data_IF_590730083044
#
_entry.id   IF_590730083044
#
_cell.length_a   1.000
_cell.length_b   1.000
_cell.length_c   1.000
_cell.angle_alpha   90.00
_cell.angle_beta   90.00
_cell.angle_gamma   90.00
#
_symmetry.space_group_name_H-M   'P 1'
#
loop_
_entity.id
_entity.type
_entity.pdbx_description
1 polymer ?
#
# COMPACT_ATOMS: atom_id res chain seq x y z
N UNK A 1 9.44 -5.56 6.07
CA UNK A 1 8.75 -3.47 5.24
C UNK A 1 7.79 -3.60 4.48
N UNK A 2 7.20 -4.82 3.56
CA UNK A 2 5.09 -5.17 3.49
C UNK A 2 4.42 -4.74 4.36
N UNK A 3 4.21 -6.18 5.30
CA UNK A 3 4.06 -6.04 6.39
C UNK A 3 3.70 -4.96 7.24
N UNK A 4 4.92 -4.40 7.44
CA UNK A 4 4.53 -2.83 8.21
C UNK A 4 3.77 -1.63 7.64
N UNK A 5 3.97 -2.23 6.13
CA UNK A 5 3.10 -0.90 5.52
C UNK A 5 1.67 -0.96 5.42
N UNK A 6 1.12 -2.15 5.02
CA UNK A 6 -0.15 -3.10 5.23
C UNK A 6 -0.74 -2.66 6.80
N UNK A 7 0.41 -3.16 7.50
CA UNK A 7 -0.45 -2.86 8.97
C UNK A 7 -0.98 -1.00 9.66
N UNK A 8 -0.01 -0.37 9.07
CA UNK A 8 0.47 1.19 9.12
C UNK A 8 -0.87 1.51 7.94
N UNK A 9 -1.09 0.95 7.18
CA UNK A 9 -2.34 1.71 6.32
C UNK A 9 -3.85 1.10 6.81
N UNK A 10 -3.99 -0.34 7.37
CA UNK A 10 -4.95 -0.51 7.92
C UNK A 10 -5.12 0.43 9.56
N UNK A 11 -4.03 0.37 9.98
CA UNK A 11 -4.31 1.32 11.11
C UNK A 11 -4.64 2.41 10.88
N UNK A 12 -4.64 2.86 9.93
CA UNK A 12 -4.78 4.87 9.61
C UNK A 12 -6.33 4.21 9.15
N UNK A 13 -6.70 3.60 8.48
CA UNK A 13 -7.96 3.19 7.92
C UNK A 13 -9.08 3.18 8.90
N UNK A 14 -8.70 2.41 10.08
CA UNK A 14 -9.69 2.09 10.96
C UNK A 14 -10.33 3.45 12.14
N UNK A 15 -10.21 4.29 11.56
CA UNK A 15 -10.96 5.16 12.04
C UNK A 15 -9.98 5.71 13.88
N UNK A 16 -9.09 5.21 14.23
CA UNK A 16 -8.46 5.14 15.42
C UNK A 16 -7.35 6.65 15.36
N UNK A 17 -7.28 7.60 16.33
CA UNK A 17 -6.65 8.85 16.24
C UNK A 17 -5.72 8.51 16.98
N UNK A 18 -5.33 7.54 18.06
CA UNK A 18 -4.25 7.44 18.88
C UNK A 18 -3.28 6.90 18.07
N UNK A 19 -2.80 7.21 16.90
CA UNK A 19 -1.74 6.35 15.97
C UNK A 19 -0.48 7.36 15.64
N UNK A 20 0.77 6.67 16.15
CA UNK A 20 2.03 7.14 16.04
C UNK A 20 2.65 6.63 14.77
N UNK A 21 3.14 7.12 13.46
CA UNK A 21 4.00 6.22 12.26
C UNK A 21 5.09 6.99 12.32
N UNK A 22 5.83 6.52 12.64
CA UNK A 22 7.52 6.45 12.12
C UNK A 22 8.21 5.93 11.00
N UNK A 23 8.55 7.11 10.38
CA UNK A 23 8.71 6.54 8.99
C UNK A 23 9.82 7.57 8.50
N UNK A 24 10.71 7.19 7.07
CA UNK A 24 11.81 7.49 6.34
C UNK A 24 10.91 8.61 5.30
N UNK A 25 11.63 9.85 4.45
CA UNK A 25 10.94 10.20 3.82
C UNK A 25 10.60 9.32 2.66
N UNK A 26 10.64 7.71 2.55
CA UNK A 26 10.15 6.96 1.44
C UNK A 26 8.61 7.47 1.40
N UNK A 27 8.24 7.28 2.82
CA UNK A 27 6.60 7.09 2.68
C UNK A 27 6.03 8.26 2.09
N UNK A 28 6.72 9.14 1.17
CA UNK A 28 6.40 10.29 0.16
C UNK A 28 6.25 9.35 -1.74
N UNK A 29 6.98 8.45 -1.21
CA UNK A 29 6.69 7.33 -2.91
C UNK A 29 5.02 6.84 -2.96
N UNK A 30 4.71 6.54 -4.31
CA UNK A 30 3.48 6.07 -4.70
C UNK A 30 3.29 5.07 -4.05
N UNK A 31 1.88 5.26 -2.94
CA UNK A 31 0.98 3.84 -2.63
C UNK A 31 -0.42 3.29 -3.51
N UNK A 32 -1.12 2.63 -2.91
CA UNK A 32 -2.30 2.65 -3.76
C UNK A 32 -3.31 3.27 -3.27
N UNK A 33 -4.62 3.61 -3.74
CA UNK A 33 -5.56 4.37 -3.31
C UNK A 33 -5.97 3.67 -2.14
N UNK A 34 -5.89 4.46 -1.16
CA UNK A 34 -6.39 4.54 0.62
C UNK A 34 -8.19 4.07 0.41
N UNK A 35 -8.77 4.81 -0.66
CA UNK A 35 -10.59 4.23 -1.03
C UNK A 35 -10.25 2.99 -1.49
N UNK A 36 -9.74 2.33 -2.45
CA UNK A 36 -9.91 1.24 -3.02
C UNK A 36 -9.40 0.42 -2.31
N UNK A 37 -8.44 0.65 -1.19
CA UNK A 37 -8.21 -0.33 -0.23
C UNK A 37 -9.13 -0.65 0.65
N UNK A 38 -9.98 0.55 1.68
CA UNK A 38 -10.84 0.52 2.27
C UNK A 38 -12.32 -0.63 2.27
N UNK A 39 -12.59 -0.31 0.81
CA UNK A 39 -13.53 -0.56 0.11
C UNK A 39 -13.54 -2.29 0.29
N UNK A 40 -12.63 -2.66 0.17
CA UNK A 40 -11.94 -4.09 0.28
C UNK A 40 -12.47 -4.82 1.70
N UNK A 41 -12.30 -4.18 2.47
CA UNK A 41 -12.15 -4.45 4.25
C UNK A 41 -13.85 -5.09 4.32
N UNK A 42 -13.60 -6.62 4.48
CA UNK A 42 -14.58 -7.46 5.18
C UNK A 42 -14.33 -7.29 6.36
N UNK A 43 -15.86 -6.30 7.27
CA UNK A 43 -15.99 -6.63 8.63
C UNK A 43 -17.18 -7.35 8.96
N UNK A 44 -16.40 -8.39 9.63
CA UNK A 44 -17.76 -9.34 10.27
C UNK A 44 -17.96 -9.45 11.50
N UNK A 45 -19.21 -9.69 11.95
CA UNK A 45 -19.28 -9.92 13.19
C UNK A 45 -20.13 -10.54 13.73
N UNK A 46 -20.27 -11.13 15.10
CA UNK A 46 -21.17 -12.23 15.96
C UNK A 46 -22.84 -12.20 14.81
N UNK A 47 -23.36 -13.01 14.64
CA UNK A 47 -24.94 -12.69 14.24
C UNK A 47 -24.93 -12.20 12.84
N UNK A 48 -24.21 -11.93 11.92
CA UNK A 48 -24.12 -11.33 10.87
C UNK A 48 -24.73 -12.67 9.97
N UNK A 49 -25.82 -11.83 9.20
CA UNK A 49 -26.53 -12.97 8.26
C UNK A 49 -26.04 -12.56 6.41
N UNK A 50 -25.04 -13.84 6.66
CA UNK A 50 -24.03 -14.70 5.36
C UNK A 50 -24.09 -15.82 4.84
N UNK A 51 -23.48 -15.95 3.63
CA UNK A 51 -23.89 -17.53 3.11
C UNK A 51 -22.17 -17.87 3.51
N UNK A 52 -21.76 -19.11 3.66
CA UNK A 52 -20.25 -19.12 4.05
C UNK A 52 -19.48 -19.02 2.82
N UNK A 53 -20.13 -19.65 1.24
CA UNK A 53 -19.57 -19.42 0.37
C UNK A 53 -19.59 -17.74 -0.32
N UNK A 54 -20.13 -16.84 0.03
CA UNK A 54 -20.20 -15.74 -0.24
C UNK A 54 -19.25 -14.74 0.59
N UNK A 55 -19.13 -15.62 1.80
CA UNK A 55 -17.59 -14.89 3.23
C UNK A 55 -16.36 -15.51 2.11
N UNK A 56 -16.31 -16.36 1.42
CA UNK A 56 -15.31 -17.11 1.36
C UNK A 56 -14.52 -16.48 -0.04
N UNK A 57 -15.70 -15.78 -0.92
CA UNK A 57 -15.70 -15.37 -2.20
C UNK A 57 -14.96 -13.42 -1.81
N UNK A 58 -15.44 -12.96 -0.67
CA UNK A 58 -14.80 -12.16 -0.37
C UNK A 58 -13.40 -12.31 0.62
N UNK A 59 -12.80 -12.92 0.80
CA UNK A 59 -11.95 -13.11 1.21
C UNK A 59 -10.82 -13.50 0.23
N UNK A 60 -10.94 -14.40 -0.92
CA UNK A 60 -10.45 -14.36 -2.61
C UNK A 60 -10.68 -13.14 -2.99
N UNK A 61 -11.24 -12.07 -2.80
CA UNK A 61 -11.40 -11.23 -3.56
C UNK A 61 -10.55 -10.11 -2.85
N UNK A 62 -10.36 -10.53 -1.33
CA UNK A 62 -9.30 -9.73 -0.86
C UNK A 62 -7.93 -10.21 -0.76
N UNK A 63 -7.91 -11.60 -1.64
CA UNK A 63 -6.67 -12.11 -2.55
C UNK A 63 -5.53 -13.06 -1.25
N UNK A 64 -6.70 -13.64 -0.21
CA UNK A 64 -6.20 -14.67 0.63
C UNK A 64 -6.62 -15.86 -0.16
N UNK A 65 -5.39 -16.76 0.01
CA UNK A 65 -5.31 -17.95 -0.41
C UNK A 65 -5.86 -19.43 0.18
N UNK A 66 -6.98 -20.17 -0.38
CA UNK A 66 -7.36 -21.14 0.54
C UNK A 66 -6.04 -22.31 0.58
N UNK A 67 -5.85 -22.92 1.78
CA UNK A 67 -4.50 -23.28 1.82
C UNK A 67 -4.86 -24.09 3.25
N UNK A 68 -5.19 -25.98 2.64
CA UNK A 68 -5.22 -26.53 4.29
C UNK A 68 -4.49 -27.53 4.50
N UNK A 69 -3.05 -27.12 3.97
CA UNK A 69 -1.56 -28.10 4.11
C UNK A 69 -0.81 -26.95 4.76
N UNK A 70 -0.64 -25.62 4.20
CA UNK A 70 0.18 -24.93 4.98
C UNK A 70 -0.75 -24.15 5.14
N UNK A 71 -0.86 -23.69 6.64
CA UNK A 71 -1.95 -22.74 7.14
C UNK A 71 -0.84 -21.51 7.65
N UNK A 72 -0.81 -20.60 6.86
CA UNK A 72 0.32 -19.19 7.45
C UNK A 72 -0.44 -17.95 7.26
N UNK A 73 -0.16 -16.83 7.08
CA UNK A 73 -0.71 -15.49 6.94
C UNK A 73 -1.17 -15.28 5.41
N UNK A 74 -2.34 -14.76 5.22
CA UNK A 74 -2.88 -14.55 3.92
C UNK A 74 -3.94 -15.92 3.72
N UNK A 75 -3.84 -16.83 4.55
CA UNK A 75 -4.93 -17.86 4.29
C UNK A 75 -5.28 -18.01 4.37
N UNK A 76 -6.90 -18.65 3.97
CA UNK A 76 -7.97 -19.53 4.83
C UNK A 76 -8.01 -20.81 4.65
N UNK A 77 -8.81 -21.28 5.32
CA UNK A 77 -8.93 -23.05 5.19
C UNK A 77 -10.76 -23.22 5.88
N UNK A 78 -10.98 -24.32 5.25
CA UNK A 78 -12.01 -24.32 5.42
C UNK A 78 -12.56 -25.78 6.07
N UNK A 79 -13.15 -25.91 7.23
CA UNK A 79 -13.94 -27.33 7.59
C UNK A 79 -15.11 -27.55 8.26
N UNK A 80 -15.86 -28.12 7.37
CA UNK A 80 -17.50 -28.18 7.19
C UNK A 80 -18.30 -26.73 7.79
N UNK A 81 -18.71 -26.44 8.60
CA UNK A 81 -19.50 -25.18 8.79
C UNK A 81 -17.95 -24.22 8.95
N UNK A 82 -16.89 -24.59 9.48
CA UNK A 82 -15.91 -23.63 10.31
C UNK A 82 -14.81 -22.88 9.06
N UNK A 83 -14.60 -21.66 9.27
CA UNK A 83 -13.80 -21.40 8.46
C UNK A 83 -12.63 -20.50 9.30
N UNK A 84 -11.40 -20.77 9.31
CA UNK A 84 -10.11 -20.35 10.04
C UNK A 84 -9.12 -19.36 9.28
N UNK A 85 -8.93 -18.63 9.20
CA UNK A 85 -8.58 -17.39 8.95
C UNK A 85 -7.09 -16.69 9.43
N UNK A 86 -5.75 -16.80 8.97
CA UNK A 86 -4.91 -16.31 9.37
C UNK A 86 -4.64 -15.27 8.63
N UNK A 87 -4.98 -13.75 9.04
CA UNK A 87 -4.96 -12.56 8.44
C UNK A 87 -3.46 -12.23 8.10
N UNK A 88 -3.59 -11.47 6.80
CA UNK A 88 -2.14 -10.97 6.78
C UNK A 88 -1.92 -10.02 7.53
N UNK A 89 -2.50 -9.10 7.94
CA UNK A 89 -1.89 -8.19 8.90
C UNK A 89 -2.01 -8.50 10.53
N UNK A 90 -0.87 -9.30 10.83
CA UNK A 90 -0.80 -9.98 11.78
C UNK A 90 -0.87 -8.96 12.79
N UNK A 91 -1.49 -9.70 14.41
CA UNK A 91 -1.27 -8.83 15.63
C UNK A 91 -0.44 -9.13 15.80
N UNK A 92 0.62 -8.84 17.23
CA UNK A 92 2.06 -8.72 17.66
C UNK A 92 2.01 -10.36 17.39
N UNK A 93 1.12 -11.16 18.24
CA UNK A 93 1.17 -12.84 18.83
C UNK A 93 0.84 -13.60 17.83
N UNK A 94 0.65 -13.23 16.17
CA UNK A 94 0.52 -14.15 15.30
C UNK A 94 -0.66 -15.06 15.38
N UNK A 95 -1.96 -14.29 15.95
CA UNK A 95 -2.70 -14.88 16.09
C UNK A 95 -4.03 -15.52 14.71
N UNK A 96 -4.53 -16.18 14.22
CA UNK A 96 -5.85 -16.68 13.70
C UNK A 96 -6.86 -16.91 14.32
N UNK A 97 -7.95 -16.28 13.12
CA UNK A 97 -9.45 -16.78 13.72
C UNK A 97 -10.01 -17.43 13.03
N UNK A 98 -11.32 -18.57 13.87
CA UNK A 98 -12.28 -19.20 13.66
C UNK A 98 -13.54 -18.95 13.63
N UNK A 99 -14.00 -18.75 12.58
CA UNK A 99 -15.52 -18.36 12.18
C UNK A 99 -16.24 -19.62 12.27
N UNK A 100 -17.18 -20.11 13.22
CA UNK A 100 -17.98 -21.07 12.75
C UNK A 100 -19.79 -20.40 12.60
N UNK A 101 -20.01 -21.04 11.43
CA UNK A 101 -21.34 -20.67 11.09
C UNK A 101 -22.70 -21.92 11.64
N UNK A 102 -23.79 -21.12 11.41
CA UNK A 102 -25.36 -21.90 11.83
C UNK A 102 -25.78 -21.68 10.76
N UNK A 103 -25.92 -22.47 9.63
CA UNK A 103 -27.14 -22.32 8.83
C UNK A 103 -26.09 -21.30 7.66
N UNK A 104 -27.12 -20.03 7.59
CA UNK A 104 -25.76 -18.76 6.84
C UNK A 104 -25.91 -17.49 7.75
N UNK A 105 -25.55 -17.95 8.83
CA UNK A 105 -25.55 -17.23 10.06
C UNK A 105 -23.91 -16.89 10.51
N UNK A 106 -23.25 -16.39 10.95
CA UNK A 106 -21.94 -16.44 12.13
C UNK A 106 -22.44 -16.28 13.94
N UNK A 107 -22.26 -18.00 13.87
CA UNK A 107 -22.53 -17.74 15.40
C UNK A 107 -21.58 -17.55 16.64
N UNK A 108 -20.18 -17.82 15.61
CA UNK A 108 -19.03 -17.10 16.73
C UNK A 108 -17.69 -17.15 16.27
N UNK A 109 -17.18 -16.02 16.65
CA UNK A 109 -15.89 -15.90 16.42
C UNK A 109 -14.88 -15.92 17.50
N UNK A 110 -13.99 -16.87 17.28
CA UNK A 110 -12.77 -16.47 18.42
C UNK A 110 -11.47 -16.44 17.93
N UNK A 111 -10.74 -16.17 18.53
CA UNK A 111 -8.81 -15.85 18.40
C UNK A 111 -8.35 -17.14 18.51
N UNK A 112 -7.44 -17.88 17.78
CA UNK A 112 -6.55 -18.73 18.44
C UNK A 112 -4.90 -18.77 17.28
N UNK A 113 -4.18 -19.79 18.69
CA UNK A 113 -2.95 -19.96 18.10
C UNK A 113 -2.81 -20.89 16.82
N UNK A 114 -2.21 -20.55 15.63
CA UNK A 114 -2.22 -21.35 14.54
C UNK A 114 -1.56 -22.32 14.61
N UNK A 115 -0.52 -22.57 15.79
CA UNK A 115 0.60 -23.89 15.77
C UNK A 115 -0.13 -24.84 16.85
N UNK A 116 -0.25 -24.23 17.80
CA UNK A 116 -1.30 -25.19 18.99
C UNK A 116 -2.81 -25.45 18.50
N UNK A 117 -3.20 -24.52 17.55
CA UNK A 117 -4.81 -24.94 17.65
C UNK A 117 -5.73 -24.72 19.05
N UNK A 118 -5.20 -23.83 19.87
CA UNK A 118 -5.52 -23.24 21.02
C UNK A 118 -6.39 -22.36 20.96
N UNK A 119 -7.71 -22.28 21.24
CA UNK A 119 -8.35 -20.82 21.57
C UNK A 119 -7.18 -19.81 22.64
N UNK A 120 -7.77 -18.63 21.99
CA UNK A 120 -7.40 -17.58 23.25
C UNK A 120 -8.16 -16.67 23.61
N UNK A 121 -9.52 -15.85 22.44
CA UNK A 121 -10.05 -15.54 23.31
C UNK A 121 -11.56 -15.33 21.92
N UNK A 122 -12.36 -15.10 22.72
CA UNK A 122 -13.84 -15.11 21.83
C UNK A 122 -14.20 -13.60 21.40
N UNK A 123 -14.41 -13.11 19.87
CA UNK A 123 -14.43 -11.93 19.54
C UNK A 123 -16.15 -11.51 18.86
N UNK A 124 -16.26 -10.35 19.21
CA UNK A 124 -17.70 -10.00 18.54
C UNK A 124 -17.43 -9.73 17.30
N UNK A 125 -16.43 -8.69 16.91
CA UNK A 125 -16.15 -8.49 15.59
C UNK A 125 -14.78 -8.47 14.90
N UNK A 126 -15.08 -8.97 13.98
CA UNK A 126 -13.70 -8.98 12.90
C UNK A 126 -13.30 -8.10 11.58
N UNK A 127 -12.43 -7.47 11.26
CA UNK A 127 -11.99 -6.56 10.19
C UNK A 127 -10.78 -7.43 9.02
N UNK A 128 -11.59 -7.81 8.10
CA UNK A 128 -10.50 -8.63 7.42
C UNK A 128 -10.18 -7.45 6.31
N UNK A 129 -8.92 -7.30 6.41
CA UNK A 129 -7.77 -6.46 5.43
C UNK A 129 -7.55 -7.29 4.40
N UNK A 130 -7.27 -6.79 3.01
CA UNK A 130 -6.20 -7.19 2.19
C UNK A 130 -5.18 -7.62 2.63
N UNK A 131 -4.43 -8.92 2.10
CA UNK A 131 -3.58 -9.39 1.75
C UNK A 131 -2.21 -8.55 0.75
N UNK A 132 -2.72 -7.48 0.10
CA UNK A 132 -2.10 -6.54 -0.85
C UNK A 132 -2.42 -4.99 -1.33
N UNK A 133 -1.33 -4.46 -1.11
CA UNK A 133 -2.24 -2.99 -0.93
C UNK A 133 -2.70 -2.41 -2.11
N UNK A 134 -2.17 -2.92 -3.58
CA UNK A 134 -2.57 -2.94 -4.83
C UNK A 134 -3.96 -3.52 -5.19
N UNK A 135 -5.31 -3.05 -4.23
CA UNK A 135 -6.31 -4.51 -4.26
C UNK A 135 -7.28 -3.04 -5.13
N UNK A 136 -7.45 -3.72 -6.65
CA UNK A 136 -8.53 -3.34 -7.31
C UNK A 136 -9.77 -4.12 -7.88
N UNK A 137 -10.69 -3.55 -8.69
CA UNK A 137 -12.01 -4.67 -9.06
C UNK A 137 -11.71 -5.04 -10.44
N UNK A 138 -12.08 -6.65 -10.32
CA UNK A 138 -12.43 -7.07 -11.61
C UNK A 138 -12.29 -6.43 -12.90
N UNK A 139 -13.30 -5.71 -12.96
CA UNK A 139 -13.62 -4.81 -14.09
C UNK A 139 -12.21 -3.76 -14.44
N UNK A 140 -12.30 -2.86 -13.23
CA UNK A 140 -11.06 -2.09 -13.40
C UNK A 140 -9.67 -2.67 -13.82
N UNK A 141 -9.37 -4.20 -13.54
CA UNK A 141 -7.92 -5.02 -13.42
C UNK A 141 -8.13 -5.33 -15.24
N UNK A 142 -9.40 -5.67 -15.93
CA UNK A 142 -9.28 -5.73 -16.77
C UNK A 142 -9.04 -4.54 -18.06
N UNK A 143 -9.77 -3.71 -17.56
CA UNK A 143 -9.33 -1.91 -18.25
C UNK A 143 -7.83 -1.93 -17.97
N UNK A 144 -7.30 -2.04 -16.75
CA UNK A 144 -5.84 -1.74 -16.77
C UNK A 144 -4.79 -2.53 -18.02
N UNK A 145 -5.66 -4.03 -18.02
CA UNK A 145 -4.31 -4.75 -18.39
C UNK A 145 -4.41 -4.32 -19.88
N UNK A 146 -6.11 -4.09 -20.42
CA UNK A 146 -6.20 -3.99 -21.76
C UNK A 146 -5.71 -2.39 -22.21
N UNK A 147 -5.49 -1.56 -21.45
CA UNK A 147 -4.62 -0.25 -21.56
C UNK A 147 -3.23 -0.44 -21.24
N UNK A 148 -2.28 -1.15 -20.71
CA UNK A 148 -1.21 -1.64 -20.73
C UNK A 148 -0.81 -2.38 -21.46
N UNK A 149 -1.36 -3.22 -22.39
CA UNK A 149 -1.16 -3.80 -23.96
C UNK A 149 -1.32 -2.88 -24.93
N UNK A 150 -1.96 -1.93 -25.22
CA UNK A 150 -2.11 -0.80 -25.94
C UNK A 150 -0.89 -0.19 -25.98
N UNK A 151 -0.91 0.62 -24.75
CA UNK A 151 0.43 1.64 -24.60
C UNK A 151 1.63 0.46 -24.95
N UNK A 152 1.95 -0.74 -24.23
CA UNK A 152 2.81 -1.85 -25.05
C UNK A 152 2.84 -1.83 -26.44
N UNK A 153 1.97 -1.99 -27.36
CA UNK A 153 1.81 -1.65 -28.64
C UNK A 153 2.37 -0.39 -29.22
N UNK A 154 2.29 0.54 -28.43
CA UNK A 154 2.32 2.18 -29.16
C UNK A 154 4.20 1.92 -28.41
N UNK A 155 4.72 1.43 -27.57
CA UNK A 155 5.89 2.01 -27.32
C UNK A 155 6.76 1.03 -27.95
N UNK A 156 6.75 0.18 -28.32
CA UNK A 156 7.07 -1.23 -28.94
C UNK A 156 7.59 -0.71 -30.55
N UNK A 157 6.57 0.01 -31.14
CA UNK A 157 6.26 0.23 -32.50
C UNK A 157 7.03 1.69 -32.32
N UNK A 158 7.14 3.04 -31.66
CA UNK A 158 7.86 3.82 -31.50
C UNK A 158 9.76 3.31 -31.20
N UNK A 159 9.94 2.59 -30.44
CA UNK A 159 11.22 1.65 -30.54
C UNK A 159 11.66 1.08 -31.77
N UNK A 160 10.58 0.61 -32.39
CA UNK A 160 11.39 0.04 -33.79
C UNK A 160 11.31 0.99 -35.00
N UNK A 161 10.44 2.66 -34.81
CA UNK A 161 10.82 3.57 -35.79
C UNK A 161 11.90 4.26 -35.45
N UNK A 162 12.38 4.54 -34.18
CA UNK A 162 13.77 5.06 -34.01
C UNK A 162 14.93 4.28 -33.81
N UNK A 163 14.88 2.95 -34.55
CA UNK A 163 15.92 1.95 -34.69
C UNK A 163 16.41 1.58 -33.57
N UNK A 164 16.10 1.19 -32.34
CA UNK A 164 16.01 0.22 -31.14
C UNK A 164 15.59 -0.68 -30.94
N UNK A 165 15.47 -1.88 -31.86
CA UNK A 165 15.13 -3.15 -31.93
C UNK A 165 15.22 -4.23 -30.90
N UNK A 166 16.18 -3.79 -29.85
CA UNK A 166 16.80 -4.53 -28.60
C UNK A 166 16.07 -4.01 -27.43
N UNK A 167 15.48 -2.75 -27.38
CA UNK A 167 14.63 -2.02 -26.38
C UNK A 167 13.21 -2.47 -27.05
N UNK A 168 12.51 -2.59 -28.11
CA UNK A 168 11.88 -3.23 -27.97
C UNK A 168 11.39 -4.68 -27.76
N UNK A 169 12.45 -4.99 -27.98
CA UNK A 169 12.15 -6.58 -27.60
C UNK A 169 11.87 -7.24 -25.92
N UNK A 170 12.97 -6.13 -25.49
CA UNK A 170 13.38 -6.70 -23.59
C UNK A 170 11.96 -5.77 -23.15
N UNK A 171 11.31 -4.74 -23.76
CA UNK A 171 9.77 -3.91 -23.19
C UNK A 171 8.92 -5.16 -23.50
N UNK A 172 8.73 -5.25 -24.66
CA UNK A 172 7.38 -6.45 -24.87
C UNK A 172 7.82 -8.12 -24.16
N UNK A 173 9.02 -8.65 -24.21
CA UNK A 173 9.11 -9.74 -23.40
C UNK A 173 8.83 -9.54 -21.53
N UNK A 174 9.27 -8.67 -20.99
CA UNK A 174 9.23 -8.08 -19.75
C UNK A 174 7.42 -7.94 -19.10
N UNK A 175 7.16 -6.83 -20.35
CA UNK A 175 5.43 -6.41 -20.11
C UNK A 175 4.55 -8.06 -20.24
N UNK A 176 4.81 -8.08 -21.17
CA UNK A 176 4.02 -9.78 -21.12
C UNK A 176 3.80 -10.47 -19.99
N UNK A 177 5.14 -10.57 -19.96
CA UNK A 177 5.45 -11.63 -18.61
C UNK A 177 4.85 -10.85 -17.41
N UNK A 178 5.06 -9.83 -17.03
CA UNK A 178 4.06 -8.73 -16.01
C UNK A 178 2.38 -9.28 -16.45
N UNK A 179 1.87 -8.84 -17.57
CA UNK A 179 0.66 -9.06 -17.81
C UNK A 179 0.37 -11.05 -17.39
N UNK A 180 0.81 -11.59 -18.22
CA UNK A 180 0.33 -12.91 -17.54
C UNK A 180 0.24 -13.40 -16.14
N UNK A 181 1.39 -13.10 -15.02
CA UNK A 181 1.07 -13.01 -13.92
C UNK A 181 -0.04 -12.18 -13.22
N UNK A 182 0.05 -11.18 -13.48
CA UNK A 182 -1.26 -10.17 -12.84
C UNK A 182 -2.53 -11.07 -13.47
N UNK A 183 -3.04 -11.58 -14.23
CA UNK A 183 -3.75 -12.30 -15.29
C UNK A 183 -3.83 -13.56 -14.47
N UNK A 184 -2.96 -14.16 -14.06
CA UNK A 184 -2.80 -15.85 -13.04
C UNK A 184 -3.22 -15.51 -11.76
N UNK A 185 -2.23 -14.41 -11.05
CA UNK A 185 -2.15 -14.44 -9.59
C UNK A 185 -2.59 -12.83 -9.17
N UNK A 186 -3.30 -11.88 -10.13
CA UNK A 186 -3.47 -10.79 -9.38
C UNK A 186 -2.27 -9.87 -8.93
N UNK A 187 -1.48 -10.11 -9.67
CA UNK A 187 0.14 -9.67 -9.32
C UNK A 187 1.19 -9.91 -9.51
N UNK A 188 2.37 -8.70 -9.81
CA UNK A 188 3.70 -9.03 -10.44
C UNK A 188 4.70 -7.96 -9.79
N UNK A 189 5.67 -8.52 -9.92
CA UNK A 189 6.83 -8.29 -9.62
C UNK A 189 7.22 -6.81 -9.75
N UNK A 190 6.80 -6.04 -9.48
CA UNK A 190 7.13 -4.29 -9.42
C UNK A 190 5.43 -3.99 -10.23
N UNK A 191 4.65 -4.37 -9.74
CA UNK A 191 3.08 -3.74 -9.94
C UNK A 191 3.23 -2.46 -9.74
N UNK A 192 3.86 -2.12 -9.09
CA UNK A 192 4.08 -0.45 -8.55
C UNK A 192 4.12 0.23 -9.64
N UNK A 193 4.86 0.00 -10.85
CA UNK A 193 5.01 0.52 -12.27
C UNK A 193 3.82 0.75 -13.09
N UNK A 194 2.80 0.06 -12.62
CA UNK A 194 1.73 0.21 -13.41
C UNK A 194 0.51 0.67 -12.76
N UNK A 195 0.89 1.33 -11.26
CA UNK A 195 0.12 1.93 -10.82
C UNK A 195 -0.64 3.12 -11.28
N UNK A 196 -0.84 3.52 -11.95
CA UNK A 196 -1.42 4.40 -12.88
C UNK A 196 -2.27 3.82 -13.00
N UNK A 197 -2.46 2.64 -13.98
CA UNK A 197 -3.86 1.88 -14.54
C UNK A 197 -4.55 1.68 -13.78
N UNK A 198 -4.09 0.78 -12.72
CA UNK A 198 -4.82 0.37 -11.64
C UNK A 198 -5.93 1.42 -10.58
N UNK A 199 -5.02 2.77 -10.45
CA UNK A 199 -5.68 3.99 -10.08
C UNK A 199 -6.52 4.70 -10.76
N UNK A 200 -6.76 4.34 -11.77
CA UNK A 200 -7.33 5.51 -12.48
C UNK A 200 -6.61 6.31 -12.96
N UNK A 201 -5.48 7.04 -13.08
CA UNK A 201 -4.90 8.39 -12.94
C UNK A 201 -4.58 8.53 -14.38
N UNK A 202 -4.42 9.89 -14.66
CA UNK A 202 -4.20 10.40 -16.02
C UNK A 202 -2.42 10.31 -15.71
N UNK A 203 -1.62 10.20 -17.03
CA UNK A 203 -0.44 10.63 -16.81
C UNK A 203 0.12 11.98 -15.91
N UNK A 204 1.42 11.75 -15.28
CA UNK A 204 1.59 13.03 -14.90
C UNK A 204 0.50 13.56 -13.16
N UNK A 205 -0.22 12.85 -13.30
CA UNK A 205 -1.30 13.04 -11.94
C UNK A 205 -0.57 12.65 -10.29
N UNK A 206 -0.98 13.46 -9.67
CA UNK A 206 0.19 12.59 -8.56
C UNK A 206 -0.50 11.60 -8.16
N UNK A 207 0.70 10.81 -7.28
CA UNK A 207 -0.18 9.49 -6.68
C UNK A 207 -0.03 9.69 -5.86
N UNK A 208 -0.78 8.42 -5.18
CA UNK A 208 -1.39 8.65 -3.14
C UNK A 208 -0.11 8.40 -3.00
N UNK A 209 0.29 8.36 -1.49
CA UNK A 209 1.22 8.12 -0.61
C UNK A 209 0.70 8.06 0.80
N UNK A 210 1.58 7.98 1.72
CA UNK A 210 1.30 7.55 3.06
C UNK A 210 0.45 8.45 3.47
N UNK A 211 0.57 9.88 3.51
CA UNK A 211 -0.23 10.92 3.79
C UNK A 211 -1.07 10.73 3.49
N UNK A 212 -2.08 10.49 2.14
CA UNK A 212 -3.11 10.49 2.05
C UNK A 212 -4.02 9.25 2.69
N UNK A 213 -3.51 8.63 3.74
CA UNK A 213 -4.27 7.37 4.46
C UNK A 213 -4.60 8.10 6.14
N UNK A 214 -4.02 9.49 6.24
CA UNK A 214 -3.94 10.44 7.39
C UNK A 214 -5.07 11.13 7.52
N UNK A 215 -6.06 11.31 8.84
CA UNK A 215 -6.91 12.11 8.61
C UNK A 215 -6.77 13.89 8.18
N UNK A 216 -7.19 14.51 7.83
CA UNK A 216 -7.01 16.10 7.00
C UNK A 216 -6.35 16.66 8.60
N UNK A 217 -6.27 16.45 9.43
CA UNK A 217 -5.94 17.58 10.77
C UNK A 217 -4.64 16.75 11.63
N UNK A 218 -3.75 15.57 10.81
CA UNK A 218 -2.64 15.22 11.10
C UNK A 218 -1.49 15.68 11.53
N UNK A 219 -0.46 15.80 12.87
CA UNK A 219 0.39 16.25 13.14
C UNK A 219 1.58 15.92 12.22
N UNK A 220 2.47 16.63 11.46
CA UNK A 220 3.59 15.91 10.86
C UNK A 220 4.95 16.61 12.00
N UNK A 221 5.80 15.89 12.04
CA UNK A 221 6.49 16.12 12.74
C UNK A 221 7.82 15.63 12.13
N UNK A 222 8.85 16.85 11.57
CA UNK A 222 10.05 16.43 10.48
C UNK A 222 11.08 16.73 11.43
N UNK A 223 11.74 15.52 11.42
CA UNK A 223 13.05 15.39 12.47
C UNK A 223 14.06 16.06 11.33
N UNK A 224 15.18 16.48 12.06
CA UNK A 224 16.65 16.86 11.24
C UNK A 224 16.46 17.94 9.54
N UNK A 225 15.00 18.71 10.17
CA UNK A 225 14.33 19.31 9.19
C UNK A 225 15.44 20.13 7.87
N UNK A 226 16.68 20.22 8.80
CA UNK A 226 17.02 21.05 7.38
C UNK A 226 17.96 20.09 6.85
N UNK A 227 18.21 19.09 7.19
CA UNK A 227 18.34 17.60 5.95
C UNK A 227 17.05 17.29 5.39
N UNK A 228 16.26 16.80 6.31
CA UNK A 228 15.29 16.36 5.52
C UNK A 228 14.28 17.30 4.61
N UNK A 229 14.33 18.46 4.75
CA UNK A 229 13.35 19.19 3.29
C UNK A 229 14.15 18.98 2.39
N UNK A 230 15.52 19.63 2.39
CA UNK A 230 15.94 19.55 0.88
C UNK A 230 16.34 18.04 0.12
N UNK A 231 16.46 17.03 1.32
CA UNK A 231 15.76 16.17 0.52
C UNK A 231 14.88 15.67 -0.04
N UNK A 232 13.76 15.57 0.80
CA UNK A 232 12.19 15.63 -0.06
C UNK A 232 11.92 16.89 -1.28
N UNK A 233 12.63 17.73 -1.07
CA UNK A 233 12.93 18.71 -2.75
C UNK A 233 13.59 17.97 -3.70
N UNK A 234 14.66 17.17 -3.71
CA UNK A 234 15.75 16.50 -4.60
C UNK A 234 15.15 14.92 -5.04
N UNK A 235 14.37 14.69 -4.27
CA UNK A 235 13.62 12.89 -4.33
C UNK A 235 13.07 13.07 -5.63
N UNK A 236 12.18 14.15 -6.06
CA UNK A 236 11.38 13.74 -7.59
C UNK A 236 11.90 14.08 -8.78
N UNK A 237 13.50 14.83 -8.74
CA UNK A 237 14.15 14.56 -9.72
C UNK A 237 14.97 13.88 -9.85
N UNK A 238 15.89 13.36 -8.77
CA UNK A 238 16.80 12.07 -8.72
C UNK A 238 16.03 10.68 -9.42
N UNK A 239 14.16 10.59 -8.44
CA UNK A 239 13.74 9.35 -9.41
C UNK A 239 13.05 9.72 -10.86
N UNK A 240 13.03 10.64 -11.16
CA UNK A 240 12.28 11.18 -12.63
C UNK A 240 13.60 10.66 -13.36
N UNK A 241 14.71 11.27 -13.18
CA UNK A 241 16.29 10.56 -13.82
C UNK A 241 16.32 9.17 -14.53
N UNK A 242 16.52 8.91 -12.84
CA UNK A 242 16.64 7.24 -13.03
C UNK A 242 15.86 6.72 -13.95
N UNK A 243 14.52 6.80 -13.49
CA UNK A 243 13.45 6.16 -14.59
C UNK A 243 13.28 6.31 -15.75
N UNK A 244 13.57 8.29 -16.34
CA UNK A 244 13.73 8.17 -17.95
C UNK A 244 14.33 7.22 -18.60
N UNK A 245 15.74 6.99 -17.80
CA UNK A 245 16.54 6.02 -18.56
C UNK A 245 15.94 4.65 -18.68
N UNK A 246 15.23 4.04 -17.37
CA UNK A 246 14.29 2.76 -17.69
C UNK A 246 13.96 2.95 -18.40
N UNK A 247 12.78 3.95 -19.00
CA UNK A 247 12.11 3.91 -19.47
C UNK A 247 13.28 3.87 -21.41
N UNK A 248 14.15 5.07 -21.81
CA UNK A 248 15.01 4.94 -22.97
C UNK A 248 15.14 3.38 -23.08
N UNK A 249 15.66 3.02 -22.33
CA UNK A 249 16.68 1.55 -22.42
C UNK A 249 15.29 0.85 -22.91
N UNK A 250 14.55 0.66 -22.71
CA UNK A 250 13.02 -0.49 -22.77
C UNK A 250 12.73 -1.41 -21.41
N UNK A 251 13.51 -0.83 -20.13
CA UNK A 251 13.54 -1.53 -18.96
C UNK A 251 11.56 -1.42 -18.48
N UNK A 252 10.80 -0.26 -18.59
CA UNK A 252 9.60 -0.49 -18.33
C UNK A 252 8.58 0.67 -19.52
N UNK A 253 7.55 0.28 -18.97
CA UNK A 253 6.48 1.43 -19.77
C UNK A 253 6.56 2.87 -19.28
N UNK A 254 6.44 4.05 -20.04
CA UNK A 254 5.89 5.70 -19.77
C UNK A 254 5.33 5.52 -18.67
N UNK A 255 4.51 4.54 -18.30
CA UNK A 255 3.89 4.68 -17.11
C UNK A 255 4.17 4.86 -16.05
N UNK A 256 5.85 4.27 -15.85
CA UNK A 256 6.68 3.89 -14.71
C UNK A 256 7.18 4.86 -14.13
N UNK A 257 7.16 6.19 -14.62
CA UNK A 257 7.03 7.85 -14.73
C UNK A 257 6.06 8.39 -13.44
N UNK A 258 4.83 7.57 -13.66
CA UNK A 258 3.74 8.18 -12.49
C UNK A 258 4.40 7.80 -11.28
N UNK A 259 4.86 6.62 -11.20
CA UNK A 259 5.06 5.80 -9.82
C UNK A 259 5.92 6.93 -9.22
N UNK A 260 5.99 7.43 -8.69
CA UNK A 260 6.98 8.99 -7.99
C UNK A 260 6.58 9.29 -6.79
N UNK A 261 7.60 9.85 -6.63
CA UNK A 261 7.76 10.47 -4.99
C UNK A 261 6.80 11.97 -5.69
N UNK A 262 6.44 12.74 -4.11
CA UNK A 262 5.82 13.90 -3.91
C UNK A 262 6.57 14.53 -4.82
N UNK A 263 6.16 15.57 -5.60
CA UNK A 263 7.00 16.96 -6.03
C UNK A 263 6.41 17.87 -4.04
N UNK A 264 7.88 18.67 -3.91
CA UNK A 264 7.93 19.64 -2.97
C UNK A 264 6.73 20.39 -2.53
N UNK A 265 6.15 21.02 -3.78
CA UNK A 265 4.80 21.55 -4.10
C UNK A 265 3.43 20.59 -3.44
N UNK A 266 3.58 19.33 -3.31
CA UNK A 266 2.37 18.44 -3.52
C UNK A 266 2.77 18.20 -2.07
N UNK A 267 3.77 17.52 -1.74
CA UNK A 267 4.28 18.16 -0.16
C UNK A 267 3.21 18.78 1.13
N UNK A 268 3.88 20.10 0.40
CA UNK A 268 3.33 21.17 1.04
C UNK A 268 2.01 21.31 1.35
N UNK A 269 1.54 21.18 -0.01
CA UNK A 269 -0.55 20.83 0.11
C UNK A 269 -0.76 20.10 0.96
N UNK A 270 -0.29 18.66 1.15
CA UNK A 270 -0.45 17.69 1.93
C UNK A 270 -0.25 17.84 3.36
N UNK A 271 0.42 18.92 4.08
CA UNK A 271 0.92 19.30 5.20
C UNK A 271 0.16 19.57 6.31
N UNK A 272 -0.89 19.57 6.89
CA UNK A 272 -1.92 20.46 7.39
C UNK A 272 -1.00 21.74 8.46
N UNK A 273 -0.35 20.77 9.10
CA UNK A 273 0.21 21.61 9.84
C UNK A 273 1.80 20.90 10.58
N UNK A 274 2.52 21.43 10.65
CA UNK A 274 3.98 20.71 10.59
C UNK A 274 4.73 21.30 12.19
N UNK A 275 5.81 20.52 12.90
CA UNK A 275 6.58 20.70 14.27
C UNK A 275 8.15 20.36 12.73
N UNK A 276 8.91 21.57 13.24
CA UNK A 276 10.55 21.27 12.55
C UNK A 276 11.09 20.88 13.50
N UNK A 277 11.89 19.73 13.66
CA UNK A 277 13.30 19.93 14.55
C UNK A 277 14.75 19.76 13.95
N UNK A 278 15.29 20.52 14.84
CA UNK A 278 16.57 20.84 14.14
C UNK A 278 17.69 21.48 15.04
N UNK A 279 18.68 21.21 15.18
CA UNK A 279 19.89 21.87 15.90
C UNK A 279 19.93 22.78 15.42
N UNK A 280 20.00 22.96 13.86
CA UNK A 280 20.47 24.16 13.02
C UNK A 280 19.21 24.42 11.81
N UNK A 281 18.50 25.32 12.37
CA UNK A 281 17.30 25.35 11.40
C UNK A 281 17.80 25.90 10.42
N UNK A 282 17.04 25.66 9.08
CA UNK A 282 17.67 26.79 7.44
C UNK A 282 16.58 27.72 7.56
N UNK A 283 16.60 28.70 6.63
CA UNK A 283 15.70 29.66 6.10
C UNK A 283 14.55 29.04 5.86
N UNK A 284 14.33 28.19 5.58
CA UNK A 284 12.69 27.40 4.88
C UNK A 284 11.51 27.28 6.75
N UNK A 285 12.74 26.57 7.19
CA UNK A 285 11.76 26.41 8.50
C UNK A 285 11.56 27.57 9.13
N UNK A 286 12.02 28.58 9.22
CA UNK A 286 12.33 29.90 9.86
C UNK A 286 10.88 30.59 9.27
N UNK A 287 11.12 30.57 7.59
CA UNK A 287 9.94 31.00 7.11
C UNK A 287 8.85 30.61 7.22
N UNK A 288 8.61 29.58 7.09
CA UNK A 288 7.31 28.72 7.53
C UNK A 288 6.83 28.81 8.84
N UNK A 289 7.49 28.71 9.50
CA UNK A 289 7.16 29.23 11.32
C UNK A 289 6.96 30.35 11.70
N UNK A 290 7.30 31.55 10.78
CA UNK A 290 6.76 32.69 10.82
C UNK A 290 8.30 33.00 11.79
N UNK A 291 9.04 32.69 12.16
CA UNK A 291 10.23 32.91 13.14
C UNK A 291 10.16 32.52 14.77
N UNK A 292 8.61 32.01 14.73
CA UNK A 292 8.30 30.91 15.80
C UNK A 292 9.28 30.02 16.08
N UNK A 293 10.20 30.04 17.02
CA UNK A 293 11.14 28.97 17.71
C UNK A 293 11.26 28.29 19.24
N UNK A 294 10.85 27.51 19.37
CA UNK A 294 11.15 26.67 20.83
C UNK A 294 12.38 26.18 21.31
N UNK A 295 13.49 26.69 21.85
CA UNK A 295 14.69 26.42 22.32
C UNK A 295 14.86 24.87 23.29
N UNK A 296 15.03 23.85 23.17
CA UNK A 296 15.61 22.67 24.08
C UNK A 296 16.98 22.67 24.74
N UNK A 297 17.14 23.53 25.54
CA UNK A 297 18.38 23.71 26.07
C UNK A 297 19.00 22.22 27.23
N UNK A 298 18.07 21.61 27.38
CA UNK A 298 18.38 20.87 28.30
C UNK A 298 17.95 19.03 27.79
N UNK A 299 18.97 18.38 27.87
CA UNK A 299 18.87 17.02 27.24
C UNK A 299 18.76 15.85 28.62
N UNK A 300 17.68 14.93 28.44
CA UNK A 300 17.21 14.40 29.83
C UNK A 300 18.46 13.45 30.35
N UNK A 301 18.61 12.71 29.17
CA UNK A 301 19.75 11.89 28.68
C UNK A 301 21.09 12.13 29.32
N UNK A 302 21.62 13.21 29.49
CA UNK A 302 22.87 12.99 29.91
C UNK A 302 24.29 13.02 29.44
N UNK A 303 23.72 12.87 28.31
CA UNK A 303 24.84 12.15 27.59
C UNK A 303 24.79 13.62 26.30
N UNK A 304 25.80 13.99 25.67
CA UNK A 304 25.81 15.34 24.99
C UNK A 304 26.35 14.43 22.96
#
# INVERSE_FOLDING_TARGET
IEKLRLRTTASLLSGRKDIIVISSVSCLYGMADPTAFASKVTHIFRGMKIDRDALLRCFVDAFYVNNKVEFKSGCFRVNGDTVDLFPAIETFDGVAYRIEFWGNEIDRISSFDPLSGREIDEQEELNVYPTNLFVTSKERMAEAIGQIDVDLGKQVEYFKEIGKPYEAKRLYERVVFDLEMIRELGHCSGIENYSRYFDGRNAGERPYCLLDYFPKDFLLVIDESHVTVPQIRAMYGGDRSRKQNLVEYGFRLPAALDNRPLTFEEFESLTPQAIYVSATPADYELIKSEGVVVDQLIRPTGLL
#
